data_IF_673415583242
#
_entry.id   IF_673415583242
#
_cell.length_a   1.000
_cell.length_b   1.000
_cell.length_c   1.000
_cell.angle_alpha   90.00
_cell.angle_beta   90.00
_cell.angle_gamma   90.00
#
_symmetry.space_group_name_H-M   'P 1'
#
loop_
_entity.id
_entity.type
_entity.pdbx_description
1 polymer ?
#
# COMPACT_ATOMS: atom_id res chain seq x y z
N UNK A 1 9.91 19.26 -13.40
CA UNK A 1 9.27 18.65 -12.28
C UNK A 1 8.64 20.37 -11.72
N UNK A 2 7.79 20.29 -11.38
CA UNK A 2 7.30 22.04 -10.71
C UNK A 2 8.13 22.18 -9.54
N UNK A 3 8.72 23.59 -9.36
CA UNK A 3 9.76 23.85 -8.27
C UNK A 3 9.12 23.64 -7.26
N UNK A 4 7.84 23.27 -6.98
CA UNK A 4 7.11 23.65 -5.49
C UNK A 4 7.06 21.80 -5.15
N UNK A 5 7.62 20.97 -6.34
CA UNK A 5 7.74 19.74 -5.52
C UNK A 5 8.73 19.25 -4.84
N UNK A 6 9.17 18.25 -3.95
CA UNK A 6 9.99 17.73 -3.55
C UNK A 6 10.54 16.32 -4.03
N UNK A 7 11.50 15.89 -4.29
CA UNK A 7 11.90 13.98 -3.78
C UNK A 7 12.20 13.92 -2.57
N UNK A 8 11.70 12.91 -2.45
CA UNK A 8 11.57 12.55 -0.83
C UNK A 8 11.74 11.02 -0.71
N UNK A 9 12.80 10.06 -0.05
CA UNK A 9 12.90 8.83 0.03
C UNK A 9 11.71 8.24 1.33
N UNK A 10 11.14 7.49 0.56
CA UNK A 10 9.93 6.43 0.94
C UNK A 10 10.23 6.71 3.01
N UNK A 11 11.55 6.28 3.14
CA UNK A 11 12.18 5.89 4.93
C UNK A 11 11.58 7.54 5.75
N UNK A 12 11.63 8.56 5.13
CA UNK A 12 11.69 9.90 5.55
C UNK A 12 9.53 10.40 5.64
N UNK A 13 9.43 9.61 4.72
CA UNK A 13 7.64 9.81 5.13
C UNK A 13 6.86 8.81 4.87
N UNK A 14 7.19 7.97 5.49
CA UNK A 14 6.34 6.54 5.68
C UNK A 14 6.89 6.05 7.34
N UNK A 15 5.74 6.04 7.91
CA UNK A 15 5.95 5.33 9.49
C UNK A 15 6.58 4.08 9.12
N UNK A 16 7.40 4.12 10.24
CA UNK A 16 8.02 2.42 10.25
C UNK A 16 6.47 1.34 10.94
N UNK A 17 6.54 0.33 10.08
CA UNK A 17 5.47 -0.98 10.11
C UNK A 17 5.39 -1.35 11.54
N UNK A 18 4.09 -1.73 11.73
CA UNK A 18 3.94 -2.24 13.03
C UNK A 18 3.47 -3.57 13.14
N UNK A 19 4.84 -4.19 14.08
CA UNK A 19 4.10 -5.93 14.00
C UNK A 19 2.82 -5.99 15.37
N UNK A 20 2.28 -7.23 15.01
CA UNK A 20 0.95 -7.52 15.99
C UNK A 20 0.93 -9.15 16.09
N UNK A 21 0.60 -9.60 17.04
CA UNK A 21 -0.27 -11.18 17.15
C UNK A 21 -1.48 -10.91 17.08
N UNK A 22 -2.45 -11.73 16.51
CA UNK A 22 -3.81 -11.93 17.22
C UNK A 22 -3.89 -12.31 18.39
N UNK A 23 -4.69 -11.76 19.03
CA UNK A 23 -4.53 -11.72 20.66
C UNK A 23 -6.64 -12.36 20.87
N UNK A 24 -7.28 -12.20 19.39
CA UNK A 24 -8.73 -13.08 19.56
C UNK A 24 -8.76 -13.57 17.78
N UNK A 25 -10.12 -13.48 17.96
CA UNK A 25 -10.66 -14.28 16.54
C UNK A 25 -10.61 -12.66 15.23
N UNK A 26 -9.68 -12.52 14.12
CA UNK A 26 -9.56 -11.61 13.33
C UNK A 26 -10.10 -11.92 12.03
N UNK A 27 -9.68 -10.22 11.43
CA UNK A 27 -10.01 -10.14 9.66
C UNK A 27 -7.95 -10.63 9.59
N UNK A 28 -7.89 -11.39 8.32
CA UNK A 28 -6.46 -11.50 7.69
C UNK A 28 -6.78 -11.02 7.09
N UNK A 29 -6.04 -10.21 5.80
CA UNK A 29 -5.43 -9.96 4.76
C UNK A 29 -4.24 -10.34 4.03
N UNK A 30 -4.61 -10.96 3.64
CA UNK A 30 -3.31 -11.79 2.32
C UNK A 30 -3.02 -11.33 0.99
N UNK A 31 -2.12 -11.36 0.33
CA UNK A 31 -2.49 -10.67 -0.75
C UNK A 31 -3.10 -11.31 -2.09
N UNK A 32 -3.90 -12.07 -1.80
CA UNK A 32 -5.03 -13.18 -2.69
C UNK A 32 -5.94 -12.33 -2.06
N UNK A 33 -6.30 -11.51 -1.15
CA UNK A 33 -7.29 -10.81 -0.80
C UNK A 33 -7.80 -9.44 -1.58
N UNK A 34 -6.21 -8.89 -2.20
CA UNK A 34 -6.87 -8.34 -3.10
C UNK A 34 -7.14 -8.23 -4.29
N UNK A 35 -8.08 -7.53 -4.76
CA UNK A 35 -8.52 -6.94 -6.18
C UNK A 35 -8.12 -6.45 -6.85
N UNK A 36 -6.73 -6.70 -7.56
CA UNK A 36 -5.93 -5.90 -8.47
C UNK A 36 -6.49 -5.05 -9.75
N UNK A 37 -7.71 -5.76 -9.96
CA UNK A 37 -8.26 -4.63 -11.31
C UNK A 37 -9.38 -3.90 -10.82
N UNK A 38 -9.27 -3.57 -9.67
CA UNK A 38 -10.08 -2.29 -9.15
C UNK A 38 -9.60 -1.93 -7.59
N UNK A 39 -8.35 -2.44 -7.44
CA UNK A 39 -7.38 -2.00 -6.59
C UNK A 39 -8.08 -2.25 -4.84
N UNK A 40 -9.08 -2.78 -4.50
CA UNK A 40 -9.65 -3.10 -3.10
C UNK A 40 -9.87 -4.22 -2.95
N UNK A 41 -9.64 -4.20 -0.94
CA UNK A 41 -9.84 -5.54 -0.62
C UNK A 41 -11.05 -6.01 -0.50
N UNK A 42 -10.95 -7.67 -1.31
CA UNK A 42 -12.40 -7.82 -1.68
C UNK A 42 -12.64 -9.37 -1.27
N UNK A 43 -11.52 -9.68 -1.09
CA UNK A 43 -11.66 -11.44 0.06
C UNK A 43 -10.86 -11.67 0.81
N UNK A 44 -11.08 -11.06 2.05
CA UNK A 44 -10.23 -10.80 3.31
C UNK A 44 -10.99 -12.35 3.77
N UNK A 45 -9.86 -13.04 4.69
CA UNK A 45 -10.23 -14.43 5.68
C UNK A 45 -10.42 -13.81 7.12
N UNK A 46 -11.35 -14.27 7.22
CA UNK A 46 -11.99 -14.33 8.96
C UNK A 46 -11.37 -15.72 9.90
N UNK A 47 -10.53 -15.17 10.82
CA UNK A 47 -9.91 -16.42 11.03
C UNK A 47 -10.03 -16.51 12.74
N UNK A 48 -10.12 -18.05 12.95
CA UNK A 48 -9.60 -18.03 14.77
C UNK A 48 -8.30 -18.18 15.23
N UNK A 49 -8.09 -17.31 16.18
CA UNK A 49 -6.89 -17.11 16.65
C UNK A 49 -5.71 -17.77 16.70
N UNK A 50 -6.30 -19.39 16.96
CA UNK A 50 -6.03 -20.42 17.04
C UNK A 50 -4.93 -21.05 15.48
N UNK A 51 -5.51 -20.23 14.65
CA UNK A 51 -5.30 -20.95 12.99
C UNK A 51 -4.86 -19.89 12.55
N UNK A 52 -3.87 -18.52 12.76
CA UNK A 52 -3.25 -17.40 12.73
C UNK A 52 -2.21 -17.97 11.73
N UNK A 53 -1.84 -17.59 10.47
CA UNK A 53 -0.66 -17.69 9.64
C UNK A 53 0.28 -17.35 10.75
N UNK A 54 1.48 -17.74 10.65
CA UNK A 54 2.50 -17.03 10.93
C UNK A 54 2.82 -16.10 10.34
N UNK A 55 2.34 -15.53 9.02
CA UNK A 55 2.94 -14.81 8.46
C UNK A 55 1.56 -13.33 8.66
N UNK A 56 1.26 -13.82 9.60
CA UNK A 56 -0.45 -12.85 10.40
C UNK A 56 0.59 -11.65 10.83
N UNK A 57 1.03 -10.65 10.83
CA UNK A 57 1.79 -10.17 11.91
C UNK A 57 1.91 -8.69 11.76
N UNK A 58 1.47 -7.93 10.16
CA UNK A 58 1.38 -6.48 10.20
C UNK A 58 -0.12 -6.09 10.72
N UNK A 59 0.13 -4.99 11.52
CA UNK A 59 -0.86 -4.12 12.02
C UNK A 59 -0.86 -3.44 11.24
N UNK A 60 -2.54 -2.81 11.53
CA UNK A 60 -3.36 -1.98 10.28
C UNK A 60 -3.88 -0.41 11.18
N UNK A 61 -4.10 0.43 9.91
CA UNK A 61 -4.57 1.41 11.03
C UNK A 61 -5.70 1.61 9.77
N UNK A 62 -6.42 2.83 9.81
CA UNK A 62 -7.34 3.30 8.71
C UNK A 62 -6.30 4.53 8.09
N UNK A 63 -6.71 4.35 6.60
CA UNK A 63 -5.72 4.91 5.48
C UNK A 63 -4.52 4.95 5.32
N UNK A 64 -4.07 3.71 5.69
CA UNK A 64 -2.79 2.60 5.42
C UNK A 64 -2.82 2.18 3.99
N UNK A 65 -1.88 2.13 3.71
CA UNK A 65 -1.79 1.36 2.10
C UNK A 65 -1.31 0.08 2.53
N UNK A 66 -1.70 -0.56 1.76
CA UNK A 66 -1.36 -2.27 0.98
C UNK A 66 -0.50 -2.13 -0.38
N UNK A 67 0.59 -2.03 -0.15
CA UNK A 67 1.66 -2.71 -1.17
C UNK A 67 1.95 -4.22 -1.16
N UNK A 68 1.84 -5.17 -2.41
CA UNK A 68 1.85 -6.37 -2.29
C UNK A 68 3.94 -6.50 -2.39
N UNK A 69 4.56 -6.93 -1.56
CA UNK A 69 5.98 -7.15 -2.19
C UNK A 69 5.96 -8.17 -3.14
N UNK A 70 5.34 -9.04 -3.28
CA UNK A 70 5.26 -10.15 -3.93
C UNK A 70 4.87 -9.64 -5.65
N UNK A 71 5.43 -9.99 -6.44
CA UNK A 71 4.54 -9.57 -8.12
C UNK A 71 4.67 -8.40 -7.78
N UNK A 72 5.05 -7.13 -7.35
CA UNK A 72 4.60 -5.97 -7.58
C UNK A 72 3.84 -5.55 -9.14
N UNK A 73 4.53 -6.39 -10.37
CA UNK A 73 3.69 -5.87 -11.46
C UNK A 73 2.11 -6.25 -11.62
N UNK A 74 1.73 -6.77 -10.62
CA UNK A 74 0.28 -7.42 -10.40
C UNK A 74 -0.61 -6.43 -9.78
N UNK A 75 0.14 -5.04 -9.13
CA UNK A 75 -0.41 -4.21 -8.51
C UNK A 75 -1.79 -4.40 -7.39
N UNK A 76 -1.20 -5.72 -6.41
CA UNK A 76 -1.78 -5.81 -5.38
C UNK A 76 -1.84 -5.05 -4.25
N UNK A 77 -2.80 -3.71 -4.70
CA UNK A 77 -2.63 -2.11 -4.01
C UNK A 77 -3.83 -2.08 -3.40
N UNK A 78 -4.23 -1.47 -2.08
CA UNK A 78 -5.48 -1.14 -1.66
C UNK A 78 -5.28 0.08 -0.66
N UNK A 79 -5.81 1.02 -0.47
CA UNK A 79 -6.17 1.16 0.66
C UNK A 79 -7.06 0.97 1.75
N UNK A 80 -6.77 0.95 3.23
CA UNK A 80 -7.23 -0.11 4.30
C UNK A 80 -8.46 1.45 4.66
N UNK A 81 -9.62 1.00 4.12
CA UNK A 81 -10.56 1.63 5.02
C UNK A 81 -11.17 1.42 6.40
N UNK A 82 -12.24 2.01 7.19
CA UNK A 82 -12.71 1.80 8.26
C UNK A 82 -13.39 0.66 8.65
N UNK A 83 -13.34 -0.27 7.58
CA UNK A 83 -13.95 -1.78 8.02
C UNK A 83 -12.96 -2.55 8.14
N UNK A 84 -11.57 -2.32 7.57
CA UNK A 84 -10.62 -2.76 7.88
C UNK A 84 -9.46 -2.08 8.99
N UNK A 85 -9.67 -1.35 9.63
CA UNK A 85 -8.62 -0.86 10.34
C UNK A 85 -8.17 -2.01 11.59
N UNK A 86 -8.98 -2.68 11.86
CA UNK A 86 -8.25 -3.51 13.29
C UNK A 86 -7.78 -5.16 12.35
N UNK A 87 -7.93 -4.95 10.48
CA UNK A 87 -7.48 -6.13 10.64
C UNK A 87 -5.80 -6.47 10.58
N UNK A 88 -5.66 -7.45 10.29
CA UNK A 88 -4.17 -8.08 10.50
C UNK A 88 -3.34 -8.33 8.64
N UNK A 89 -2.62 -8.19 8.06
CA UNK A 89 -2.55 -7.87 6.83
C UNK A 89 -1.06 -9.09 7.07
N UNK A 90 -0.72 -9.72 5.91
CA UNK A 90 0.23 -10.60 5.38
C UNK A 90 1.87 -10.19 5.72
N UNK A 91 2.81 -10.60 5.91
CA UNK A 91 4.08 -10.14 5.46
C UNK A 91 4.35 -10.08 4.08
N UNK A 92 3.58 -10.40 3.39
CA UNK A 92 3.90 -10.77 1.77
C UNK A 92 3.53 -8.68 1.41
N UNK A 93 2.85 -8.14 2.75
CA UNK A 93 2.81 -6.52 2.15
C UNK A 93 3.68 -5.88 2.76
N UNK A 94 4.20 -4.66 1.93
CA UNK A 94 4.63 -3.31 3.14
C UNK A 94 3.29 -2.46 3.39
N UNK A 95 3.25 -2.19 4.20
CA UNK A 95 2.20 -1.47 4.86
C UNK A 95 2.76 -0.07 4.85
N UNK A 96 2.17 0.74 4.17
CA UNK A 96 2.51 2.47 4.33
C UNK A 96 1.65 3.37 5.34
N UNK A 97 2.11 3.68 6.21
CA UNK A 97 1.33 4.39 6.66
C UNK A 97 2.05 5.92 6.27
N UNK A 98 1.64 6.66 5.77
CA UNK A 98 2.16 8.27 5.64
C UNK A 98 2.12 9.25 6.75
N UNK A 99 3.23 9.92 6.78
CA UNK A 99 3.08 10.64 7.71
C UNK A 99 2.15 12.36 7.34
N UNK A 100 2.27 13.26 8.22
CA UNK A 100 1.46 14.38 7.77
C UNK A 100 1.84 14.83 6.65
N UNK A 101 1.38 15.74 5.92
CA UNK A 101 1.69 15.83 4.59
C UNK A 101 1.67 15.18 3.11
N UNK A 102 1.11 13.62 3.51
CA UNK A 102 0.66 13.17 2.11
C UNK A 102 -0.67 12.59 2.72
N UNK A 103 -1.26 12.59 1.27
CA UNK A 103 -3.30 13.02 1.43
C UNK A 103 -2.84 11.58 1.03
N UNK A 104 -3.75 10.33 1.97
CA UNK A 104 -3.60 9.03 1.28
C UNK A 104 -4.06 8.73 0.61
N UNK A 105 -5.02 9.50 -0.51
CA UNK A 105 -5.58 8.88 -2.02
C UNK A 105 -4.42 9.36 -3.27
N UNK A 106 -3.85 10.49 -2.61
CA UNK A 106 -2.67 10.87 -3.91
C UNK A 106 -1.25 9.24 -3.89
N UNK A 107 -1.45 9.26 -2.40
CA UNK A 107 0.13 8.38 -2.32
C UNK A 107 -0.52 7.08 -2.79
N UNK A 108 -1.82 6.60 -2.80
CA UNK A 108 -2.58 5.25 -3.66
C UNK A 108 -2.22 5.44 -4.96
N UNK A 109 -2.80 6.49 -5.54
CA UNK A 109 -2.90 6.74 -7.08
C UNK A 109 -1.37 6.63 -7.27
N UNK A 110 -0.07 7.41 -6.44
CA UNK A 110 1.13 7.10 -6.73
C UNK A 110 1.88 6.16 -6.98
N UNK A 111 1.65 5.23 -6.24
CA UNK A 111 2.29 3.80 -5.95
C UNK A 111 1.74 2.91 -6.83
N UNK A 112 0.29 3.31 -7.23
CA UNK A 112 -0.22 2.41 -8.71
C UNK A 112 0.50 2.77 -10.17
N UNK A 113 1.14 3.87 -10.17
CA UNK A 113 1.86 5.00 -11.12
C UNK A 113 2.91 3.89 -11.73
N UNK A 114 3.06 3.89 -12.95
CA UNK A 114 4.09 3.24 -13.70
C UNK A 114 5.55 3.50 -13.18
N UNK A 115 5.48 4.82 -13.10
CA UNK A 115 7.11 5.14 -12.07
C UNK A 115 7.07 4.67 -11.13
N UNK A 116 6.31 4.16 -9.90
CA UNK A 116 6.94 3.21 -8.58
C UNK A 116 6.78 2.07 -9.27
N UNK A 117 5.79 1.62 -10.20
CA UNK A 117 5.63 0.06 -10.62
C UNK A 117 7.04 -0.59 -11.14
N UNK A 118 6.82 0.25 -11.98
CA UNK A 118 8.31 -0.14 -13.33
C UNK A 118 9.52 -0.18 -12.28
N UNK A 119 9.88 0.90 -11.17
CA UNK A 119 10.61 1.09 -11.10
C UNK A 119 10.95 0.38 -9.80
N UNK A 120 10.58 0.07 -8.88
CA UNK A 120 10.49 -1.41 -8.02
C UNK A 120 10.82 -2.75 -8.56
N UNK A 121 9.93 -2.72 -9.87
CA UNK A 121 10.14 -3.98 -10.83
C UNK A 121 11.79 -4.48 -10.87
N UNK A 122 12.24 -3.29 -11.20
CA UNK A 122 13.97 -3.62 -11.60
C UNK A 122 14.33 -4.55 -9.98
N UNK A 123 14.00 -3.96 -8.92
CA UNK A 123 14.72 -5.07 -7.81
C UNK A 123 14.06 -6.41 -7.76
N UNK A 124 13.36 -6.71 -8.25
CA UNK A 124 12.71 -8.05 -7.83
C UNK A 124 13.95 -9.32 -8.23
N UNK A 125 13.37 -10.23 -7.32
CA UNK A 125 14.51 -11.58 -7.22
C UNK A 125 13.48 -12.91 -7.27
N UNK A 126 14.15 -13.63 -7.66
CA UNK A 126 13.36 -14.96 -7.52
C UNK A 126 12.51 -15.58 -8.36
N UNK A 127 12.52 -16.99 -9.16
CA UNK A 127 11.78 -17.41 -9.92
C UNK A 127 10.46 -17.61 -9.82
N UNK A 128 10.17 -18.27 -9.45
CA UNK A 128 8.60 -18.47 -9.37
C UNK A 128 7.50 -17.42 -8.43
N UNK A 129 8.62 -16.64 -7.80
CA UNK A 129 7.61 -15.96 -7.07
C UNK A 129 8.46 -14.31 -6.45
N UNK A 130 8.47 -13.78 -7.79
CA UNK A 130 9.83 -12.70 -7.71
C UNK A 130 9.06 -11.33 -6.93
N UNK A 131 9.68 -11.15 -6.06
CA UNK A 131 9.83 -10.55 -4.89
C UNK A 131 10.57 -9.26 -4.79
N UNK A 132 10.43 -7.73 -4.11
CA UNK A 132 11.04 -6.89 -3.71
C UNK A 132 11.10 -6.63 -1.56
N UNK A 133 12.02 -6.41 -1.73
CA UNK A 133 12.27 -5.82 0.23
C UNK A 133 11.76 -4.81 0.71
N UNK A 134 11.74 -4.68 1.70
CA UNK A 134 11.21 -3.55 2.61
C UNK A 134 11.89 -2.33 2.22
N UNK A 135 13.35 -2.57 2.31
CA UNK A 135 14.61 -1.21 1.99
C UNK A 135 14.04 -0.76 0.32
N UNK A 136 13.90 -1.78 -0.43
CA UNK A 136 13.71 -1.15 -2.25
C UNK A 136 12.76 0.24 -1.86
N UNK A 137 11.35 -0.17 -1.10
CA UNK A 137 10.18 0.80 -0.73
C UNK A 137 10.95 2.11 -0.19
N UNK A 138 11.72 1.73 0.79
CA UNK A 138 11.70 2.99 1.85
C UNK A 138 13.06 3.76 1.03
N UNK A 139 13.84 3.18 0.25
CA UNK A 139 14.83 3.84 0.05
C UNK A 139 14.90 4.60 -1.20
N UNK A 140 13.55 4.60 -2.18
CA UNK A 140 12.89 4.76 -3.23
C UNK A 140 12.29 6.54 -3.19
N UNK A 141 12.62 6.84 -4.26
CA UNK A 141 12.50 8.59 -3.99
C UNK A 141 10.91 9.11 -4.86
N UNK A 142 9.91 9.44 -3.85
CA UNK A 142 8.67 9.77 -4.16
C UNK A 142 8.60 11.30 -4.35
N UNK A 143 7.94 11.63 -5.44
CA UNK A 143 7.17 13.26 -5.53
C UNK A 143 6.61 13.72 -4.13
N UNK A 144 6.68 14.71 -3.48
CA UNK A 144 6.18 15.00 -2.74
C UNK A 144 5.56 16.26 -3.37
N UNK A 145 4.29 16.63 -3.88
CA UNK A 145 3.84 17.86 -3.88
C UNK A 145 3.20 19.01 -2.38
N UNK A 146 3.38 20.06 -2.52
CA UNK A 146 2.29 20.63 -1.50
C UNK A 146 0.42 20.20 -1.64
N UNK A 147 0.06 20.13 -0.27
CA UNK A 147 -0.82 19.25 0.21
C UNK A 147 -2.15 19.71 -0.68
N UNK A 148 -2.41 20.94 -1.09
CA UNK A 148 -3.63 21.28 -2.00
C UNK A 148 -3.17 20.87 -3.21
N UNK A 149 -2.12 21.08 -4.01
CA UNK A 149 -2.03 20.35 -5.04
C UNK A 149 -2.18 18.57 -4.98
N UNK A 150 -1.84 17.88 -4.26
CA UNK A 150 -2.34 16.95 -4.30
C UNK A 150 -3.64 16.24 -3.82
N UNK A 151 -4.59 17.55 -3.56
CA UNK A 151 -5.94 17.10 -2.99
C UNK A 151 -6.47 17.93 -4.91
N UNK A 152 -5.92 18.24 -5.27
CA UNK A 152 -5.94 18.75 -6.66
C UNK A 152 -6.06 17.70 -7.85
N UNK A 153 -4.83 16.89 -7.53
CA UNK A 153 -4.70 15.66 -8.27
C UNK A 153 -5.68 14.63 -8.56
N UNK A 154 -6.10 14.49 -7.04
CA UNK A 154 -6.89 13.34 -6.77
C UNK A 154 -8.45 13.78 -7.28
N UNK A 155 -8.88 15.01 -6.82
CA UNK A 155 -9.81 15.30 -7.16
C UNK A 155 -9.96 14.96 -8.91
N UNK A 156 -9.28 15.95 -9.83
CA UNK A 156 -9.14 15.40 -11.14
C UNK A 156 -9.18 14.09 -11.64
N UNK A 157 -8.38 12.63 -10.85
CA UNK A 157 -7.93 11.61 -11.22
C UNK A 157 -9.59 11.29 -10.90
N UNK A 158 -10.11 11.37 -10.04
CA UNK A 158 -11.40 10.95 -9.82
C UNK A 158 -12.77 11.48 -10.44
N UNK A 159 -12.92 12.73 -10.35
CA UNK A 159 -13.55 13.21 -11.93
C UNK A 159 -13.39 12.14 -13.32
N UNK A 160 -12.28 11.95 -13.39
CA UNK A 160 -11.99 11.18 -14.84
C UNK A 160 -12.57 10.05 -14.95
N UNK A 161 -12.36 9.11 -13.59
CA UNK A 161 -13.13 7.74 -13.44
C UNK A 161 -14.62 7.59 -13.20
N UNK A 162 -15.15 9.00 -12.54
CA UNK A 162 -16.85 9.22 -12.55
C UNK A 162 -16.92 9.32 -13.97
N UNK A 163 -16.49 10.15 -15.11
CA UNK A 163 -16.84 10.22 -16.79
C UNK A 163 -16.84 8.75 -17.45
N UNK A 164 -15.71 7.89 -17.37
CA UNK A 164 -15.93 6.59 -17.76
C UNK A 164 -16.51 5.33 -17.18
N UNK A 165 -17.27 5.76 -16.02
CA UNK A 165 -18.70 4.78 -15.66
C UNK A 165 -19.82 4.83 -16.68
#
# INVERSE_FOLDING_TARGET
>A
MPSSWVWIRGKSVFMPMESTKPTSDFVYIDVDAVNNKINIIDNPKYLKQENAPSRATRKLHKNDLLFSMVRPYLKNIALVGEKYKDAIASTGFYVVTPVLGYNPKFLFYMMLSNYVIDGLNLFMKGDNSPSINNCHIEDYLYPLPPLKEQQRIVSQIERLFEQLR
#
